data_IF_589329589955
#
_entry.id   IF_589329589955
#
_cell.length_a   1.000
_cell.length_b   1.000
_cell.length_c   1.000
_cell.angle_alpha   90.00
_cell.angle_beta   90.00
_cell.angle_gamma   90.00
#
_symmetry.space_group_name_H-M   'P 1'
#
loop_
_entity.id
_entity.type
_entity.pdbx_description
1 polymer ?
#
# COMPACT_ATOMS: atom_id res chain seq x y z
N UNK A 1 7.28 -18.28 21.67
CA UNK A 1 7.78 -17.27 20.64
C UNK A 1 6.59 -16.66 20.43
N UNK A 2 6.07 -15.66 19.95
CA UNK A 2 5.24 -14.86 19.31
C UNK A 2 5.92 -13.81 18.83
N UNK A 3 6.05 -13.82 17.36
CA UNK A 3 6.43 -13.50 16.06
C UNK A 3 5.60 -11.99 15.97
N UNK A 4 5.46 -10.80 16.20
CA UNK A 4 5.14 -9.42 16.24
C UNK A 4 4.19 -9.21 14.99
N UNK A 5 3.02 -8.53 14.85
CA UNK A 5 2.81 -8.34 13.55
C UNK A 5 3.14 -8.16 12.15
N UNK A 6 3.31 -8.92 11.69
CA UNK A 6 3.57 -8.74 10.04
C UNK A 6 3.46 -7.46 9.42
N UNK A 7 3.69 -6.40 9.60
CA UNK A 7 4.04 -5.16 8.91
C UNK A 7 3.98 -5.64 7.54
N UNK A 8 2.11 -5.68 6.60
CA UNK A 8 2.06 -5.62 5.44
C UNK A 8 2.83 -4.68 4.79
N UNK A 9 3.76 -5.45 3.59
CA UNK A 9 4.24 -4.44 2.71
C UNK A 9 3.29 -3.76 2.50
N UNK A 10 3.45 -2.27 1.70
CA UNK A 10 2.29 -1.66 1.17
C UNK A 10 1.98 -2.20 0.14
N UNK A 11 1.15 -2.94 -0.68
CA UNK A 11 1.34 -3.32 -2.27
C UNK A 11 0.31 -2.59 -2.62
N UNK A 12 0.75 -1.90 -3.82
CA UNK A 12 -0.11 -1.30 -4.94
C UNK A 12 -0.30 -2.21 -6.02
N UNK A 13 -1.56 -2.11 -6.30
CA UNK A 13 -1.77 -2.61 -7.81
C UNK A 13 -1.89 -1.92 -8.94
N UNK A 14 -1.57 -1.93 -10.05
CA UNK A 14 -1.62 -1.06 -11.76
C UNK A 14 -2.68 -1.93 -12.44
N UNK A 15 -3.09 -1.71 -12.55
CA UNK A 15 -3.75 -2.48 -13.65
C UNK A 15 -3.62 -2.14 -15.58
N UNK A 16 -2.93 -2.67 -16.21
CA UNK A 16 -2.57 -2.96 -17.63
C UNK A 16 -3.61 -3.42 -17.97
N UNK A 17 -3.89 -2.61 -19.70
CA UNK A 17 -4.78 -3.43 -20.81
C UNK A 17 -4.31 -3.11 -21.76
N UNK A 18 -4.26 -4.30 -22.34
CA UNK A 18 -3.64 -4.71 -23.85
C UNK A 18 -4.53 -3.69 -24.98
N UNK A 19 -4.45 -2.95 -25.43
CA UNK A 19 -5.27 -2.14 -26.78
C UNK A 19 -5.05 -2.11 -28.15
N UNK A 20 -4.05 -2.92 -28.34
CA UNK A 20 -3.77 -3.76 -29.54
C UNK A 20 -4.21 -5.00 -30.09
N UNK A 21 -4.02 -5.01 -31.38
CA UNK A 21 -4.55 -6.35 -31.67
C UNK A 21 -3.33 -7.89 -31.80
N UNK A 22 -2.47 -7.49 -31.35
CA UNK A 22 -1.71 -8.51 -30.90
C UNK A 22 -1.21 -8.97 -29.72
N UNK A 23 -1.17 -10.31 -29.13
CA UNK A 23 -0.40 -10.69 -27.96
C UNK A 23 0.46 -9.70 -27.23
N UNK A 24 0.52 -9.33 -26.24
CA UNK A 24 2.13 -8.51 -25.74
C UNK A 24 2.46 -9.26 -24.42
N UNK A 25 3.86 -9.10 -24.80
CA UNK A 25 4.47 -9.64 -23.31
C UNK A 25 5.41 -8.15 -22.44
N UNK A 26 5.23 -8.07 -21.22
CA UNK A 26 6.31 -6.78 -20.86
C UNK A 26 7.30 -7.72 -19.84
N UNK A 27 8.61 -6.58 -20.36
CA UNK A 27 9.56 -7.28 -18.89
C UNK A 27 10.04 -5.98 -18.73
N UNK A 28 10.53 -5.87 -17.58
CA UNK A 28 11.10 -5.38 -16.48
C UNK A 28 12.27 -5.45 -17.02
N UNK A 29 12.61 -3.71 -17.62
CA UNK A 29 14.17 -3.14 -17.91
C UNK A 29 14.95 -2.05 -17.05
N UNK A 30 14.06 -1.46 -16.25
CA UNK A 30 14.78 -0.72 -15.49
C UNK A 30 13.49 -0.78 -13.59
N UNK A 31 14.18 -1.30 -12.35
CA UNK A 31 13.85 -1.32 -10.94
C UNK A 31 15.05 -0.55 -10.14
N UNK A 32 13.80 -0.07 -9.49
CA UNK A 32 15.05 0.88 -8.53
C UNK A 32 15.02 -0.21 -7.16
N UNK A 33 15.95 -1.39 -7.08
CA UNK A 33 16.59 -1.76 -6.58
C UNK A 33 16.67 -1.49 -4.65
N UNK A 34 16.04 -2.08 -3.66
CA UNK A 34 15.81 -1.66 -2.51
C UNK A 34 14.93 -0.56 -2.47
N UNK A 35 13.79 -0.45 -3.42
CA UNK A 35 13.09 0.94 -2.81
C UNK A 35 11.53 -0.01 -3.36
N UNK A 36 11.63 -0.40 -4.01
CA UNK A 36 10.45 -1.32 -4.00
C UNK A 36 10.66 -2.71 -5.31
N UNK A 37 9.84 -3.46 -5.12
CA UNK A 37 9.60 -4.75 -6.04
C UNK A 37 8.60 -5.00 -6.75
N UNK A 38 9.26 -5.28 -8.16
CA UNK A 38 7.65 -4.98 -9.21
C UNK A 38 7.51 -6.13 -9.83
N UNK A 39 6.44 -7.09 -9.71
CA UNK A 39 6.17 -8.15 -10.27
C UNK A 39 5.55 -7.97 -11.15
N UNK A 40 5.72 -8.39 -12.60
CA UNK A 40 5.14 -8.46 -13.77
C UNK A 40 4.59 -9.21 -13.70
N UNK A 41 2.90 -9.52 -14.54
CA UNK A 41 2.15 -10.68 -14.88
C UNK A 41 3.18 -11.87 -15.75
N UNK A 42 3.45 -12.85 -15.26
CA UNK A 42 4.21 -14.03 -16.32
C UNK A 42 3.67 -14.29 -17.44
N UNK A 43 2.28 -14.39 -17.90
CA UNK A 43 1.77 -14.76 -18.96
C UNK A 43 1.87 -13.04 -20.33
N UNK A 44 1.56 -13.03 -21.53
CA UNK A 44 1.03 -12.31 -22.18
C UNK A 44 -0.31 -12.13 -21.83
N UNK A 45 -0.39 -10.42 -22.55
CA UNK A 45 -1.41 -9.97 -22.28
C UNK A 45 -2.04 -9.83 -23.40
N UNK A 46 -3.62 -10.97 -23.28
CA UNK A 46 -4.16 -10.85 -24.83
C UNK A 46 -4.85 -9.99 -25.61
N UNK A 47 -5.09 -9.23 -26.87
CA UNK A 47 -6.11 -8.39 -27.13
C UNK A 47 -7.39 -8.42 -26.45
N UNK A 48 -7.38 -6.59 -25.87
CA UNK A 48 -8.29 -6.49 -25.34
C UNK A 48 -8.64 -6.52 -23.75
N UNK A 49 -7.99 -7.78 -23.44
CA UNK A 49 -7.50 -8.08 -21.92
C UNK A 49 -6.88 -6.93 -20.88
N UNK A 50 -6.55 -7.36 -19.91
CA UNK A 50 -6.44 -6.63 -19.10
C UNK A 50 -5.21 -7.85 -18.00
N UNK A 51 -3.84 -7.28 -17.21
CA UNK A 51 -3.78 -7.71 -15.93
C UNK A 51 -2.86 -6.61 -15.02
N UNK A 52 -2.81 -7.21 -13.87
CA UNK A 52 -2.46 -6.04 -12.69
C UNK A 52 -0.59 -6.60 -12.63
N UNK A 53 -0.53 -5.40 -12.74
CA UNK A 53 1.14 -5.32 -11.90
C UNK A 53 1.14 -4.81 -10.44
N UNK A 54 1.92 -5.56 -9.75
CA UNK A 54 2.17 -5.46 -8.35
C UNK A 54 3.56 -4.65 -8.02
N UNK A 55 3.19 -3.99 -7.01
CA UNK A 55 4.05 -2.82 -6.55
C UNK A 55 4.36 -2.98 -5.00
N UNK A 56 5.50 -3.29 -5.04
CA UNK A 56 5.64 -3.73 -3.11
C UNK A 56 6.81 -2.43 -2.59
N UNK A 57 6.37 -1.58 -1.65
CA UNK A 57 7.29 -0.72 -0.95
C UNK A 57 8.10 -1.84 -0.42
N UNK A 58 9.82 -2.02 -0.31
CA UNK A 58 10.59 -2.77 0.84
C UNK A 58 10.14 -2.57 2.04
N UNK A 59 10.22 -3.67 3.09
CA UNK A 59 10.74 -3.31 4.00
C UNK A 59 11.50 -2.69 5.05
N UNK A 60 12.73 -2.89 4.24
CA UNK A 60 13.83 -2.66 4.71
C UNK A 60 14.39 -0.72 4.55
N UNK A 61 13.17 -0.24 3.89
CA UNK A 61 13.44 1.32 3.21
C UNK A 61 13.07 1.82 4.22
N UNK A 62 14.53 2.49 5.31
CA UNK A 62 14.00 3.35 6.93
C UNK A 62 13.81 4.54 5.92
N UNK A 63 14.42 5.36 4.40
CA UNK A 63 13.55 6.65 4.64
C UNK A 63 12.23 6.82 4.34
N UNK A 64 11.80 8.29 5.02
CA UNK A 64 10.22 8.96 5.22
C UNK A 64 9.98 8.92 3.95
N UNK A 65 10.67 9.29 2.49
CA UNK A 65 10.09 9.51 1.34
C UNK A 65 11.27 9.77 0.10
N UNK A 66 10.58 8.54 -1.00
CA UNK A 66 11.27 7.99 -2.18
C UNK A 66 10.48 9.05 -3.34
N UNK A 67 11.54 9.30 -4.81
CA UNK A 67 10.82 9.60 -5.92
C UNK A 67 11.89 8.44 -6.88
N UNK A 68 10.99 7.55 -7.04
CA UNK A 68 11.72 6.47 -7.90
C UNK A 68 11.31 6.12 -9.59
N UNK A 69 11.42 5.28 -9.90
CA UNK A 69 10.75 5.11 -11.03
C UNK A 69 11.07 3.42 -11.70
N UNK A 70 9.99 2.73 -12.11
CA UNK A 70 10.82 1.69 -12.89
C UNK A 70 10.09 1.27 -14.20
N UNK A 71 10.57 0.86 -15.30
CA UNK A 71 10.40 0.83 -16.75
C UNK A 71 9.86 -0.39 -16.74
N UNK A 72 9.08 -0.72 -17.72
CA UNK A 72 8.77 -1.94 -18.33
C UNK A 72 8.55 -1.60 -19.85
N UNK A 73 9.25 -2.65 -20.68
CA UNK A 73 9.57 -2.90 -21.88
C UNK A 73 8.55 -3.98 -22.81
N UNK A 74 7.77 -3.48 -23.79
CA UNK A 74 7.07 -4.73 -24.62
C UNK A 74 7.34 -5.24 -25.79
N UNK A 75 7.35 -6.51 -26.11
CA UNK A 75 7.66 -7.21 -26.80
C UNK A 75 7.02 -6.75 -28.59
N UNK A 76 6.60 -5.37 -29.12
CA UNK A 76 6.30 -5.09 -29.87
C UNK A 76 7.36 -5.18 -31.09
N UNK A 77 7.30 -4.70 -31.95
CA UNK A 77 8.57 -4.03 -33.29
C UNK A 77 8.76 -3.02 -32.65
N UNK A 78 8.10 -2.17 -32.08
CA UNK A 78 8.82 -1.11 -31.48
C UNK A 78 9.83 -0.87 -30.58
N UNK A 79 9.62 -2.31 -29.41
CA UNK A 79 10.11 -2.02 -28.04
C UNK A 79 9.71 -1.16 -27.36
N UNK A 80 8.30 -0.97 -27.20
CA UNK A 80 7.86 0.68 -26.47
C UNK A 80 8.07 0.10 -24.83
N UNK A 81 8.40 1.36 -24.28
CA UNK A 81 8.71 1.80 -22.99
C UNK A 81 8.11 1.99 -22.48
N UNK A 82 7.34 1.70 -21.68
CA UNK A 82 6.76 2.75 -20.27
C UNK A 82 7.51 2.83 -19.22
N UNK A 83 7.83 4.20 -18.41
CA UNK A 83 8.35 4.38 -17.38
C UNK A 83 7.33 4.80 -16.71
N UNK A 84 7.28 4.38 -15.16
CA UNK A 84 6.02 4.86 -14.29
C UNK A 84 6.99 5.51 -13.15
N UNK A 85 6.30 6.11 -12.78
CA UNK A 85 6.84 6.74 -11.46
C UNK A 85 6.85 6.63 -10.36
N UNK A 86 7.33 6.21 -9.55
CA UNK A 86 6.35 5.86 -7.92
C UNK A 86 7.20 6.62 -6.73
N UNK A 87 6.41 7.20 -6.10
CA UNK A 87 6.32 8.40 -4.90
C UNK A 87 6.00 7.59 -3.73
N UNK A 88 6.70 7.52 -2.90
CA UNK A 88 6.31 7.10 -1.45
C UNK A 88 6.40 8.55 -0.84
N UNK A 89 5.83 8.53 0.62
CA UNK A 89 5.76 9.61 1.36
C UNK A 89 4.73 9.40 2.53
N UNK A 90 5.91 9.37 4.03
CA UNK A 90 5.04 9.49 5.32
C UNK A 90 4.00 10.80 5.32
N UNK A 91 2.85 11.17 5.58
CA UNK A 91 2.25 11.94 6.20
C UNK A 91 2.20 12.26 7.27
N UNK A 92 3.25 13.10 8.21
CA UNK A 92 3.21 13.54 9.90
C UNK A 92 2.18 14.15 10.05
N UNK A 93 0.33 13.11 10.44
CA UNK A 93 -0.28 14.51 11.68
C UNK A 93 0.28 14.73 12.45
N UNK A 94 0.82 16.32 12.33
CA UNK A 94 0.81 17.12 13.76
C UNK A 94 -0.60 17.44 14.52
N UNK A 95 -0.50 17.23 15.75
CA UNK A 95 -1.91 17.30 16.34
C UNK A 95 -1.47 18.98 16.64
N UNK A 96 -2.36 19.63 16.66
CA UNK A 96 -2.40 21.06 17.14
C UNK A 96 -1.72 21.38 18.40
N UNK A 97 -1.00 21.67 18.93
CA UNK A 97 -0.64 21.58 20.23
C UNK A 97 -1.62 22.50 21.13
N UNK A 98 -2.36 21.84 21.77
CA UNK A 98 -2.96 22.32 23.06
C UNK A 98 -2.34 23.14 24.13
N UNK A 99 -2.10 24.59 23.81
CA UNK A 99 -1.77 24.96 25.07
C UNK A 99 -2.65 24.65 26.27
N UNK A 100 -2.27 24.11 27.07
CA UNK A 100 -3.29 23.96 28.46
C UNK A 100 -4.19 25.22 28.54
N UNK A 101 -5.40 25.35 28.60
CA UNK A 101 -5.83 26.68 28.82
C UNK A 101 -6.11 26.06 30.33
N UNK A 102 -5.77 27.11 31.17
CA UNK A 102 -5.97 26.69 32.84
C UNK A 102 -7.67 27.04 32.98
N UNK A 103 -7.93 25.92 33.49
CA UNK A 103 -9.20 26.03 34.49
C UNK A 103 -10.52 25.68 33.89
N UNK A 104 -10.15 24.51 32.94
CA UNK A 104 -11.16 23.48 32.21
C UNK A 104 -11.08 22.18 32.91
N UNK A 105 -12.20 21.31 33.84
CA UNK A 105 -11.77 20.67 34.48
C UNK A 105 -12.31 19.22 33.05
N UNK A 106 -11.69 19.05 32.23
CA UNK A 106 -12.17 17.71 31.75
C UNK A 106 -12.90 16.70 32.39
N UNK A 107 -14.03 16.09 31.83
CA UNK A 107 -14.16 15.14 33.19
C UNK A 107 -13.39 13.64 32.56
N UNK A 108 -12.98 12.80 33.52
CA UNK A 108 -12.38 11.78 33.07
C UNK A 108 -13.53 10.63 33.10
N UNK A 109 -13.58 10.38 31.96
CA UNK A 109 -14.24 8.94 31.39
C UNK A 109 -13.52 8.17 31.87
N UNK A 110 -13.40 7.06 33.23
CA UNK A 110 -12.95 5.85 33.16
C UNK A 110 -13.70 4.74 32.39
N UNK A 111 -12.41 4.15 31.24
CA UNK A 111 -13.45 3.20 30.33
C UNK A 111 -12.86 1.88 31.11
N UNK A 112 -12.71 2.03 32.37
CA UNK A 112 -12.18 0.59 32.75
C UNK A 112 -13.28 -0.36 33.39
N UNK A 113 -14.40 -0.77 32.78
CA UNK A 113 -15.12 -1.90 32.92
C UNK A 113 -16.07 -2.49 31.70
N UNK A 114 -15.76 -3.26 30.89
CA UNK A 114 -16.72 -4.10 30.22
C UNK A 114 -16.41 -5.25 30.52
N UNK A 115 -17.29 -5.81 30.95
CA UNK A 115 -16.70 -6.69 31.58
C UNK A 115 -17.67 -7.66 32.89
N UNK A 116 -19.12 -7.54 32.82
CA UNK A 116 -20.27 -8.63 33.41
C UNK A 116 -21.49 -8.85 33.12
N UNK A 117 -21.61 -10.11 32.36
CA UNK A 117 -22.69 -10.36 32.21
C UNK A 117 -23.85 -10.24 33.39
N UNK A 118 -25.14 -10.29 33.52
CA UNK A 118 -26.11 -11.40 33.70
C UNK A 118 -27.46 -10.25 33.45
N UNK A 119 -28.57 -11.35 33.34
CA UNK A 119 -29.63 -11.13 32.89
C UNK A 119 -30.68 -10.60 34.19
N UNK A 120 -31.44 -9.37 34.65
CA UNK A 120 -32.39 -9.72 35.79
C UNK A 120 -33.57 -10.65 35.22
N UNK A 121 -33.42 -12.30 36.07
CA UNK A 121 -34.85 -12.60 36.61
C UNK A 121 -35.07 -12.72 37.98
N UNK A 122 -36.85 -12.11 38.03
CA UNK A 122 -37.55 -12.66 39.17
C UNK A 122 -38.04 -10.98 39.85
N UNK A 123 -39.49 -10.94 39.54
CA UNK A 123 -40.20 -10.46 40.80
C UNK A 123 -41.43 -11.32 40.53
N UNK A 124 -42.01 -11.25 42.10
CA UNK A 124 -43.06 -12.54 42.90
C UNK A 124 -43.99 -12.11 41.91
#
# INVERSE_FOLDING_TARGET
MKFAAEERAKEQKILVKNVSNAPVRMKLVSEPVGFVDVDLPADEVKPGKSKEIKVRVEKLFDEKEFKKSFTVELNDSAKTRFTVPVTYGVQEIVAPVTKPVPGKKVPFVDTTKAGASVQPGGKK
#
